data_IF_449016608569
#
_entry.id   IF_449016608569
#
_cell.length_a   1.000
_cell.length_b   1.000
_cell.length_c   1.000
_cell.angle_alpha   90.00
_cell.angle_beta   90.00
_cell.angle_gamma   90.00
#
_symmetry.space_group_name_H-M   'P 1'
#
loop_
_entity.id
_entity.type
_entity.pdbx_description
1 polymer ?
#
# COMPACT_ATOMS: atom_id res chain seq x y z
N UNK A 1 -14.04 -20.40 -25.16
CA UNK A 1 -12.65 -19.97 -24.67
C UNK A 1 -11.95 -18.21 -24.87
N UNK A 2 -13.51 -17.74 -23.54
CA UNK A 2 -13.04 -16.57 -23.04
C UNK A 2 -12.02 -16.22 -21.75
N UNK A 3 -11.50 -17.41 -21.70
CA UNK A 3 -11.42 -17.70 -19.77
C UNK A 3 -10.19 -17.06 -20.09
N UNK A 4 -9.40 -17.30 -21.33
CA UNK A 4 -7.65 -16.96 -21.22
C UNK A 4 -7.23 -15.69 -21.33
N UNK A 5 -7.88 -14.56 -21.73
CA UNK A 5 -7.83 -13.14 -22.21
C UNK A 5 -8.09 -11.99 -20.58
N UNK A 6 -8.94 -12.80 -19.91
CA UNK A 6 -9.05 -12.24 -18.52
C UNK A 6 -8.01 -12.53 -17.66
N UNK A 7 -7.59 -13.96 -17.79
CA UNK A 7 -6.58 -14.09 -16.51
C UNK A 7 -5.18 -13.11 -17.06
N UNK A 8 -4.85 -13.06 -18.23
CA UNK A 8 -3.59 -12.55 -18.28
C UNK A 8 -3.71 -10.83 -18.16
N UNK A 9 -4.82 -9.74 -17.79
CA UNK A 9 -5.02 -8.74 -17.60
C UNK A 9 -5.39 -8.56 -16.44
N UNK A 10 -5.88 -9.44 -15.63
CA UNK A 10 -5.60 -9.32 -14.37
C UNK A 10 -4.27 -9.57 -13.62
N UNK A 11 -3.01 -10.13 -14.06
CA UNK A 11 -2.02 -10.38 -13.63
C UNK A 11 -1.45 -9.51 -13.85
N UNK A 12 -1.18 -8.62 -15.06
CA UNK A 12 -0.42 -7.72 -15.69
C UNK A 12 -0.89 -6.31 -15.14
N UNK A 13 -2.13 -6.28 -14.72
CA UNK A 13 -2.98 -5.25 -13.43
C UNK A 13 -2.16 -5.33 -12.16
N UNK A 14 -2.42 -6.55 -11.99
CA UNK A 14 -1.90 -6.98 -10.52
C UNK A 14 -0.21 -6.76 -9.94
N UNK A 15 0.26 -6.84 -11.05
CA UNK A 15 2.09 -7.08 -11.19
C UNK A 15 2.34 -5.45 -11.17
N UNK A 16 1.67 -4.54 -12.30
CA UNK A 16 1.93 -3.07 -12.30
C UNK A 16 1.24 -2.22 -11.32
N UNK A 17 0.22 -2.72 -10.41
CA UNK A 17 0.33 -2.43 -9.21
C UNK A 17 1.49 -2.52 -8.20
N UNK A 18 1.57 -3.70 -7.80
CA UNK A 18 2.59 -4.05 -6.84
C UNK A 18 3.71 -3.24 -7.22
N UNK A 19 4.57 -2.92 -8.35
CA UNK A 19 5.51 -2.58 -8.28
C UNK A 19 5.13 -1.31 -8.67
N UNK A 20 4.20 -0.46 -9.59
CA UNK A 20 4.28 1.05 -8.96
C UNK A 20 3.65 1.55 -7.40
N UNK A 21 3.26 0.67 -6.63
CA UNK A 21 3.03 0.12 -5.05
C UNK A 21 4.82 0.40 -4.40
N UNK A 22 5.23 -0.15 -4.74
CA UNK A 22 6.68 -0.84 -4.17
C UNK A 22 7.68 0.87 -4.90
N UNK A 23 7.39 1.44 -6.44
CA UNK A 23 8.28 2.68 -6.52
C UNK A 23 7.74 3.39 -6.22
N UNK A 24 6.39 3.97 -6.04
CA UNK A 24 6.01 5.22 -5.45
C UNK A 24 5.77 5.40 -3.58
N UNK A 25 5.79 4.57 -3.15
CA UNK A 25 5.74 4.10 -1.48
C UNK A 25 7.60 4.74 -1.14
N UNK A 26 8.68 3.80 -1.99
CA UNK A 26 10.27 3.62 -2.00
C UNK A 26 10.75 4.87 -2.24
N UNK A 27 10.44 5.88 -3.63
CA UNK A 27 10.42 7.39 -3.88
C UNK A 27 10.22 8.14 -2.55
N UNK A 28 8.90 7.82 -2.05
CA UNK A 28 8.25 9.01 -1.21
C UNK A 28 9.44 8.96 -0.04
N UNK A 29 9.59 7.42 0.41
CA UNK A 29 10.09 7.11 1.77
C UNK A 29 11.91 7.92 1.30
N UNK A 30 12.18 7.59 0.36
CA UNK A 30 13.62 8.27 -0.16
C UNK A 30 13.60 9.91 0.11
N UNK A 31 12.84 10.44 -0.46
CA UNK A 31 12.54 12.05 -0.44
C UNK A 31 12.76 12.07 1.18
N UNK A 32 11.77 11.78 1.69
CA UNK A 32 11.41 12.37 3.56
C UNK A 32 13.04 11.91 4.03
N UNK A 33 13.51 10.76 3.87
CA UNK A 33 14.55 10.39 4.29
C UNK A 33 15.88 11.52 4.16
N UNK A 34 16.02 11.87 2.50
CA UNK A 34 16.99 12.86 2.34
C UNK A 34 16.70 14.19 2.29
N UNK A 35 15.56 14.67 2.71
CA UNK A 35 14.97 15.99 2.63
C UNK A 35 15.28 16.46 4.36
N UNK A 36 14.20 15.55 4.94
CA UNK A 36 14.19 15.98 6.10
C UNK A 36 15.38 16.25 7.15
N UNK A 37 16.32 15.32 7.14
CA UNK A 37 17.60 16.16 7.99
C UNK A 37 17.65 17.23 7.57
N UNK A 38 18.12 17.24 6.15
CA UNK A 38 18.47 18.52 5.86
C UNK A 38 18.02 19.67 5.92
N UNK A 39 16.40 19.56 6.00
CA UNK A 39 15.63 20.59 6.62
C UNK A 39 15.67 20.67 8.12
N UNK A 40 16.52 19.77 9.13
CA UNK A 40 15.99 19.66 10.56
C UNK A 40 17.41 20.85 10.59
N UNK A 41 18.49 20.18 9.94
CA UNK A 41 19.84 20.80 10.07
C UNK A 41 19.73 22.39 9.41
N UNK A 42 19.32 22.76 8.96
CA UNK A 42 19.14 23.92 8.30
C UNK A 42 18.13 24.87 9.12
N UNK A 43 16.87 24.44 9.89
CA UNK A 43 15.96 24.66 11.02
C UNK A 43 17.21 25.18 12.04
N UNK A 44 17.73 24.23 12.75
CA UNK A 44 18.64 24.15 13.73
C UNK A 44 20.05 25.29 13.76
N UNK A 45 20.01 26.01 12.19
CA UNK A 45 21.43 26.92 12.26
C UNK A 45 21.07 28.25 13.47
N UNK A 46 21.64 28.71 13.05
CA UNK A 46 21.90 29.90 13.89
C UNK A 46 21.38 31.52 12.71
N UNK A 47 20.32 32.07 12.79
CA UNK A 47 20.24 33.16 12.09
C UNK A 47 19.01 32.43 10.77
N UNK A 48 18.86 31.36 11.22
CA UNK A 48 17.95 30.52 9.98
C UNK A 48 16.70 31.28 9.82
N UNK A 49 16.20 31.45 8.67
CA UNK A 49 14.56 31.69 8.83
C UNK A 49 13.64 30.44 8.81
N UNK A 50 13.87 30.20 10.23
CA UNK A 50 12.92 28.96 10.99
C UNK A 50 11.13 28.93 10.09
N UNK A 51 10.64 30.03 10.14
CA UNK A 51 9.22 30.17 9.77
C UNK A 51 9.21 29.60 8.31
N UNK A 52 10.22 30.16 7.11
CA UNK A 52 10.03 29.19 6.43
C UNK A 52 10.37 28.08 5.87
N UNK A 53 11.78 27.45 6.86
CA UNK A 53 11.68 26.16 6.57
C UNK A 53 11.00 25.05 7.34
N UNK A 54 10.02 25.75 8.27
CA UNK A 54 9.28 25.06 8.79
C UNK A 54 7.74 24.57 8.02
N UNK A 55 7.49 25.90 7.14
CA UNK A 55 6.63 25.86 5.65
C UNK A 55 7.13 24.88 4.50
N UNK A 56 8.32 24.84 4.49
CA UNK A 56 8.84 23.82 3.43
C UNK A 56 8.64 22.36 3.73
N UNK A 57 8.80 22.31 5.40
CA UNK A 57 8.89 21.03 5.50
C UNK A 57 7.53 20.25 6.31
N UNK A 58 6.52 21.16 6.25
CA UNK A 58 4.96 21.28 6.31
C UNK A 58 4.35 20.71 5.08
N UNK A 59 4.84 21.48 3.92
CA UNK A 59 4.63 21.41 2.74
C UNK A 59 4.84 19.89 2.07
N UNK A 60 6.04 19.59 2.44
CA UNK A 60 6.95 17.99 2.24
C UNK A 60 6.11 17.09 2.56
N UNK A 61 5.70 17.06 4.01
CA UNK A 61 4.75 16.05 4.58
C UNK A 61 3.48 15.98 4.20
N UNK A 62 3.35 17.36 3.99
CA UNK A 62 1.77 17.17 3.41
C UNK A 62 1.64 17.01 1.76
N UNK A 63 2.44 16.35 1.18
CA UNK A 63 2.64 15.86 0.14
C UNK A 63 2.93 14.36 -0.23
N UNK A 64 3.68 13.73 1.07
CA UNK A 64 4.34 12.55 1.14
C UNK A 64 3.42 12.04 1.70
N UNK A 65 2.83 11.99 2.90
CA UNK A 65 1.60 11.92 3.57
C UNK A 65 0.19 11.50 3.21
N UNK A 66 -0.34 12.94 2.56
CA UNK A 66 -1.78 12.69 2.10
C UNK A 66 -1.53 12.41 0.14
N UNK A 67 -0.43 13.17 -0.29
CA UNK A 67 -1.04 12.66 -1.57
C UNK A 67 -0.22 11.48 -2.18
N UNK A 68 1.21 10.86 -1.61
CA UNK A 68 1.89 9.61 -1.81
C UNK A 68 0.58 8.32 -0.77
N UNK A 69 1.45 8.77 0.01
CA UNK A 69 0.49 7.57 1.34
C UNK A 69 -1.19 7.19 1.47
N UNK A 70 -1.77 8.69 1.56
CA UNK A 70 -2.99 8.41 1.65
C UNK A 70 -4.03 8.30 0.31
N UNK A 71 -3.22 8.51 -0.53
CA UNK A 71 -3.91 8.74 -2.27
C UNK A 71 -3.21 7.50 -2.94
N UNK A 72 -1.68 7.92 -2.99
CA UNK A 72 -1.68 6.98 -4.46
C UNK A 72 -1.25 5.77 -3.90
N UNK A 73 -0.17 5.50 -2.91
CA UNK A 73 -0.50 4.11 -2.16
C UNK A 73 -2.01 3.39 -2.16
N UNK A 74 -3.12 3.58 -1.74
CA UNK A 74 -4.31 3.24 -1.43
C UNK A 74 -5.29 2.63 -2.77
N UNK A 75 -4.71 3.79 -3.86
CA UNK A 75 -4.83 3.22 -4.98
C UNK A 75 -4.46 2.01 -5.79
N UNK A 76 -3.01 1.90 -5.55
CA UNK A 76 -2.15 0.91 -5.87
C UNK A 76 -2.38 0.00 -5.27
N UNK A 77 -2.51 0.01 -4.28
CA UNK A 77 -2.41 -1.59 -3.26
C UNK A 77 -3.71 -2.02 -3.54
N UNK A 78 -5.17 -0.89 -3.43
CA UNK A 78 -6.17 -2.04 -3.78
C UNK A 78 -6.26 -2.81 -5.12
N UNK A 79 -6.04 -1.73 -6.38
CA UNK A 79 -6.17 -2.87 -7.51
C UNK A 79 -4.63 -3.39 -7.39
N UNK A 80 -3.77 -3.96 -6.46
CA UNK A 80 -3.36 -5.29 -6.54
C UNK A 80 -3.85 -6.34 -5.31
N UNK A 81 -4.31 -5.97 -4.56
CA UNK A 81 -4.96 -6.96 -3.93
C UNK A 81 -6.07 -7.39 -4.21
N UNK A 82 -6.92 -6.67 -5.67
CA UNK A 82 -8.07 -7.17 -6.72
C UNK A 82 -7.58 -8.12 -7.06
N UNK A 83 -6.59 -7.45 -8.13
CA UNK A 83 -5.37 -8.52 -8.59
C UNK A 83 -5.26 -10.12 -8.08
N UNK A 84 -4.89 -10.04 -7.10
CA UNK A 84 -4.16 -11.40 -6.27
C UNK A 84 -5.89 -12.05 -5.81
N UNK A 85 -6.53 -11.10 -5.40
CA UNK A 85 -7.87 -11.89 -5.56
C UNK A 85 -8.25 -12.93 -6.64
N UNK A 86 -8.32 -12.12 -7.48
CA UNK A 86 -8.98 -13.09 -8.74
C UNK A 86 -8.00 -13.90 -9.31
N UNK A 87 -6.74 -14.00 -9.12
CA UNK A 87 -5.70 -14.57 -9.17
C UNK A 87 -5.79 -16.05 -8.20
N UNK A 88 -5.99 -16.03 -7.06
CA UNK A 88 -5.98 -17.02 -5.85
C UNK A 88 -7.57 -17.48 -6.09
N UNK A 89 -8.22 -16.83 -6.98
CA UNK A 89 -9.62 -17.17 -6.21
C UNK A 89 -10.17 -19.01 -6.61
N UNK A 90 -9.63 -19.32 -7.51
CA UNK A 90 -9.73 -21.06 -8.17
C UNK A 90 -8.59 -21.87 -6.96
N UNK A 91 -7.82 -21.94 -6.13
CA UNK A 91 -7.13 -22.38 -5.68
C UNK A 91 -7.41 -22.28 -4.00
N UNK A 92 -7.72 -21.08 -3.42
CA UNK A 92 -7.70 -20.61 -1.81
C UNK A 92 -8.65 -19.55 -2.11
N UNK A 93 -10.07 -19.77 -2.25
CA UNK A 93 -11.56 -18.91 -2.08
C UNK A 93 -11.44 -18.43 -0.33
N UNK A 94 -11.04 -18.88 0.58
CA UNK A 94 -10.89 -17.80 1.30
C UNK A 94 -9.98 -16.64 1.49
N UNK A 95 -8.56 -16.77 1.20
CA UNK A 95 -7.91 -15.54 1.10
C UNK A 95 -7.94 -15.46 -0.07
N UNK A 96 -8.82 -15.72 -1.26
CA UNK A 96 -8.82 -14.47 -2.20
C UNK A 96 -10.10 -13.51 -1.71
N UNK A 97 -11.42 -13.82 -1.35
CA UNK A 97 -12.10 -13.61 -0.17
C UNK A 97 -11.58 -12.03 0.11
N UNK A 98 -10.40 -12.31 1.24
CA UNK A 98 -9.58 -11.82 2.17
C UNK A 98 -9.63 -10.95 1.25
N UNK A 99 -8.33 -10.69 0.38
CA UNK A 99 -7.61 -9.85 -0.88
C UNK A 99 -9.07 -9.15 -1.34
N UNK A 100 -9.87 -9.56 -1.87
CA UNK A 100 -10.87 -8.57 -2.76
C UNK A 100 -11.56 -7.86 -1.79
N UNK A 101 -11.98 -8.00 -0.41
CA UNK A 101 -12.19 -7.03 0.45
C UNK A 101 -11.43 -6.01 1.04
N UNK A 102 -10.19 -6.62 1.34
CA UNK A 102 -9.47 -5.46 1.80
C UNK A 102 -9.12 -4.46 0.02
N UNK A 103 -8.83 -5.31 -0.45
CA UNK A 103 -8.46 -3.84 -2.30
C UNK A 103 -9.92 -3.06 -1.91
N UNK A 104 -10.96 -3.69 -1.73
CA UNK A 104 -12.12 -2.70 -2.15
C UNK A 104 -12.27 -1.67 -1.14
N UNK A 105 -12.13 -2.66 0.30
CA UNK A 105 -11.69 -0.97 1.33
C UNK A 105 -10.56 -0.25 1.08
N UNK A 106 -9.66 -0.50 0.56
CA UNK A 106 -8.06 0.47 0.51
C UNK A 106 -9.12 1.58 -0.82
N UNK A 107 -10.14 1.17 -1.53
CA UNK A 107 -10.86 2.03 -2.85
C UNK A 107 -11.14 2.80 -2.28
N UNK A 108 -12.00 2.36 -0.78
CA UNK A 108 -13.56 2.99 -0.27
C UNK A 108 -11.92 4.17 0.69
N UNK A 109 -10.87 3.81 1.18
CA UNK A 109 -10.36 5.17 1.83
C UNK A 109 -9.93 6.04 0.57
N UNK A 110 -9.22 5.69 -0.46
CA UNK A 110 -8.86 6.81 -1.34
C UNK A 110 -10.31 7.79 -1.73
N UNK A 111 -11.46 7.15 -1.75
CA UNK A 111 -12.40 8.09 -1.90
C UNK A 111 -12.84 8.99 -1.32
N UNK A 112 -12.95 8.54 0.25
CA UNK A 112 -13.27 9.02 1.34
C UNK A 112 -12.21 9.89 1.62
N UNK A 113 -10.82 10.08 1.37
CA UNK A 113 -9.43 10.60 1.49
C UNK A 113 -10.06 12.25 0.49
N UNK A 114 -10.83 11.93 -0.56
CA UNK A 114 -10.98 12.48 -1.85
C UNK A 114 -12.11 13.37 -1.17
N UNK A 115 -13.30 12.91 -0.72
CA UNK A 115 -14.05 13.63 0.04
C UNK A 115 -13.71 14.48 1.72
N UNK A 116 -12.60 14.04 1.64
CA UNK A 116 -12.14 14.81 3.15
C UNK A 116 -13.05 14.56 4.41
N UNK A 117 -13.45 12.86 4.31
CA UNK A 117 -14.32 12.52 5.39
C UNK A 117 -13.33 11.89 6.46
N UNK A 118 -12.82 12.73 7.26
CA UNK A 118 -11.85 12.47 7.85
C UNK A 118 -12.07 11.16 8.99
N UNK A 119 -13.48 11.18 9.75
CA UNK A 119 -13.20 10.37 10.58
C UNK A 119 -14.23 8.84 10.10
N UNK A 120 -14.63 9.35 9.09
CA UNK A 120 -14.94 8.14 8.82
C UNK A 120 -13.46 6.75 7.81
N UNK A 121 -12.78 7.81 7.21
CA UNK A 121 -11.47 7.31 6.89
C UNK A 121 -10.72 6.77 7.78
N UNK A 122 -10.78 7.28 8.96
CA UNK A 122 -10.33 6.60 10.05
C UNK A 122 -10.65 5.48 10.35
N UNK A 123 -12.22 5.32 10.21
CA UNK A 123 -12.66 4.31 10.73
C UNK A 123 -12.28 2.99 9.93
N UNK A 124 -12.46 3.37 8.88
CA UNK A 124 -11.98 2.13 7.49
C UNK A 124 -10.54 2.10 7.53
N UNK A 125 -9.47 2.84 7.95
CA UNK A 125 -8.17 2.69 8.10
C UNK A 125 -7.94 1.46 8.90
N UNK A 126 -8.74 2.02 10.25
CA UNK A 126 -8.82 0.48 11.27
C UNK A 126 -9.07 -0.72 10.62
N UNK A 127 -10.02 -0.44 10.42
CA UNK A 127 -10.58 -1.98 9.64
C UNK A 127 -9.51 -2.30 8.59
N UNK A 128 -9.33 -1.53 7.86
CA UNK A 128 -7.56 -2.43 6.54
C UNK A 128 -6.89 -2.69 7.71
N UNK A 129 -6.30 -1.89 8.62
CA UNK A 129 -4.98 -2.67 9.28
C UNK A 129 -5.29 -3.69 9.92
N UNK A 130 -7.07 -3.92 10.45
CA UNK A 130 -7.21 -5.52 11.25
C UNK A 130 -7.01 -6.60 9.79
N UNK A 131 -7.64 -6.16 8.96
CA UNK A 131 -7.98 -7.07 7.93
C UNK A 131 -6.87 -7.44 6.68
N UNK A 132 -5.46 -6.41 6.79
CA UNK A 132 -4.09 -6.34 6.58
C UNK A 132 -3.34 -7.62 7.89
N UNK A 133 -3.26 -7.39 8.88
CA UNK A 133 -2.43 -8.26 9.83
C UNK A 133 -3.36 -9.80 9.70
N UNK A 134 -5.03 -10.05 9.58
CA UNK A 134 -5.41 -10.70 9.68
C UNK A 134 -5.08 -12.10 8.26
N UNK A 135 -4.86 -10.86 6.92
CA UNK A 135 -3.67 -11.29 5.65
C UNK A 135 -2.61 -12.35 5.64
N UNK A 136 -1.98 -11.14 6.52
CA UNK A 136 -0.18 -11.61 6.82
C UNK A 136 -0.26 -12.63 7.70
N UNK A 137 -1.52 -12.36 8.60
CA UNK A 137 -1.02 -14.05 9.09
C UNK A 137 -1.44 -15.36 8.54
N UNK A 138 -2.53 -15.04 7.76
CA UNK A 138 -2.85 -16.35 7.02
C UNK A 138 -1.79 -16.54 5.87
N UNK A 139 -1.31 -15.87 5.32
CA UNK A 139 0.03 -15.41 4.10
C UNK A 139 1.08 -16.74 4.87
N UNK A 140 1.06 -16.18 6.08
CA UNK A 140 2.05 -16.73 7.14
C UNK A 140 2.22 -18.12 7.12
N UNK A 141 0.57 -18.70 7.74
CA UNK A 141 0.20 -20.09 7.79
C UNK A 141 0.34 -20.77 6.52
N UNK A 142 0.21 -19.85 5.37
CA UNK A 142 0.21 -20.86 4.02
C UNK A 142 1.30 -21.10 3.96
N UNK A 143 2.25 -20.53 3.91
CA UNK A 143 3.85 -20.74 3.84
C UNK A 143 4.14 -22.04 4.63
N UNK A 144 3.81 -21.55 5.72
CA UNK A 144 4.44 -22.57 6.77
C UNK A 144 3.63 -23.87 6.19
N UNK A 145 2.41 -24.58 5.97
CA UNK A 145 1.43 -25.23 5.28
C UNK A 145 2.46 -25.85 4.09
N UNK A 146 3.41 -24.87 3.27
CA UNK A 146 3.58 -25.56 2.30
C UNK A 146 5.19 -26.11 2.38
N UNK A 147 5.70 -26.45 3.81
CA UNK A 147 7.09 -26.69 3.65
C UNK A 147 6.78 -28.15 3.53
N UNK A 148 7.25 -29.33 2.76
CA UNK A 148 8.76 -29.17 2.29
C UNK A 148 9.16 -29.07 0.59
N UNK A 149 10.00 -28.16 -0.19
CA UNK A 149 10.79 -29.01 -1.25
C UNK A 149 12.14 -29.76 -1.43
N UNK A 150 12.32 -29.86 -0.25
CA UNK A 150 14.12 -30.20 0.16
C UNK A 150 14.10 -31.47 0.44
N UNK A 151 12.82 -32.15 1.26
CA UNK A 151 12.98 -33.46 1.38
C UNK A 151 13.14 -34.40 -0.01
N UNK A 152 13.20 -34.29 -0.98
CA UNK A 152 13.25 -35.04 -2.27
C UNK A 152 14.94 -34.96 -2.65
N UNK A 153 15.57 -33.98 -1.89
CA UNK A 153 17.24 -34.21 -2.31
C UNK A 153 18.27 -34.70 -1.11
N UNK A 154 17.96 -35.95 -0.28
CA UNK A 154 18.03 -36.87 0.28
C UNK A 154 18.13 -37.72 0.18
#
# INVERSE_FOLDING_TARGET
MSSGKFCGRATDLATLGALAYVVAGGAAAAALALAGPLLLEAYATAGADQASIATVFAVLMEVVWRGVWQLFDTLVIGAWMIGLGFLLRTDQLGFARLSLTLGGFMWLVTALNVLEMTLAKDIVLAAVFALWAAWSIWLLLLLKSRVAPFDSLA
#
